data_IF_562094386149
#
_entry.id   IF_562094386149
#
_cell.length_a   1.000
_cell.length_b   1.000
_cell.length_c   1.000
_cell.angle_alpha   90.00
_cell.angle_beta   90.00
_cell.angle_gamma   90.00
#
_symmetry.space_group_name_H-M   'P 1'
#
loop_
_entity.id
_entity.type
_entity.pdbx_description
1 polymer ?
#
# COMPACT_ATOMS: atom_id res chain seq x y z
N UNK A 1 15.81 -0.53 18.93
CA UNK A 1 15.41 0.65 17.95
C UNK A 1 14.20 -0.03 17.24
N UNK A 2 12.84 -0.25 17.77
CA UNK A 2 11.66 -1.38 17.41
C UNK A 2 11.08 -1.09 15.82
N UNK A 3 11.18 -2.37 15.29
CA UNK A 3 10.31 -2.48 13.84
C UNK A 3 9.06 -1.27 14.08
N UNK A 4 9.16 -0.26 13.48
CA UNK A 4 7.90 0.89 13.06
C UNK A 4 6.88 0.50 12.03
N UNK A 5 5.51 -0.30 12.71
CA UNK A 5 5.04 -0.77 11.76
C UNK A 5 3.88 0.61 11.39
N UNK A 6 3.52 1.09 9.93
CA UNK A 6 2.97 2.04 9.59
C UNK A 6 1.30 1.58 9.31
N UNK A 7 0.31 2.05 9.59
CA UNK A 7 -0.85 1.33 9.57
C UNK A 7 -1.78 2.16 8.79
N UNK A 8 -2.19 2.28 7.59
CA UNK A 8 -3.22 3.54 6.76
C UNK A 8 -4.25 2.76 6.11
N UNK A 9 -5.29 3.39 6.71
CA UNK A 9 -6.78 3.14 5.98
C UNK A 9 -7.05 4.28 4.74
N UNK A 10 -7.53 3.71 3.91
CA UNK A 10 -7.90 4.53 2.78
C UNK A 10 -9.39 4.39 2.29
N UNK A 11 -10.49 5.10 2.23
CA UNK A 11 -11.60 5.15 1.72
C UNK A 11 -11.94 5.84 0.04
N UNK A 12 -12.28 5.32 -0.78
CA UNK A 12 -12.14 5.49 -2.03
C UNK A 12 -13.83 5.57 -2.33
N UNK A 13 -14.46 6.94 -2.73
CA UNK A 13 -15.76 6.37 -3.37
C UNK A 13 -16.02 5.85 -4.88
N UNK A 14 -17.55 5.21 -4.98
CA UNK A 14 -17.62 4.75 -5.52
C UNK A 14 -17.45 5.66 -7.07
N UNK A 15 -16.70 4.81 -8.19
CA UNK A 15 -15.98 5.25 -9.24
C UNK A 15 -14.81 6.04 -9.11
N UNK A 16 -14.64 6.02 -8.55
CA UNK A 16 -13.16 6.55 -8.20
C UNK A 16 -12.19 6.06 -8.33
N UNK A 17 -11.13 6.41 -8.44
CA UNK A 17 -9.60 5.63 -8.18
C UNK A 17 -8.34 6.44 -7.72
N UNK A 18 -7.87 5.39 -6.84
CA UNK A 18 -6.63 6.52 -5.92
C UNK A 18 -4.80 5.62 -6.65
N UNK A 19 -4.24 6.61 -6.32
CA UNK A 19 -2.71 6.55 -6.20
C UNK A 19 -2.28 6.39 -4.85
N UNK A 20 -1.31 5.68 -4.17
CA UNK A 20 -1.34 5.48 -2.64
C UNK A 20 0.16 5.47 -3.16
N UNK A 21 0.90 6.37 -2.50
CA UNK A 21 2.52 6.32 -2.35
C UNK A 21 2.95 5.75 -0.68
N UNK A 22 3.25 4.62 -0.77
CA UNK A 22 3.56 4.16 0.79
C UNK A 22 4.95 4.44 0.70
N UNK A 23 5.49 4.87 2.11
CA UNK A 23 6.92 5.15 2.68
C UNK A 23 7.93 4.46 2.80
N UNK A 24 8.01 3.36 2.28
CA UNK A 24 9.08 2.08 1.76
C UNK A 24 9.71 1.75 0.36
N UNK A 25 10.90 1.72 0.24
CA UNK A 25 10.95 1.15 -0.97
C UNK A 25 10.99 -0.42 -1.40
N UNK A 26 10.64 -1.15 -0.38
CA UNK A 26 10.36 -2.76 -0.51
C UNK A 26 8.97 -3.08 -0.85
N UNK A 27 8.49 -3.37 -1.51
CA UNK A 27 6.96 -3.80 -1.73
C UNK A 27 7.04 -4.86 -1.43
N UNK A 28 7.78 -5.78 -0.39
CA UNK A 28 7.19 -6.96 0.30
C UNK A 28 7.14 -6.76 1.52
N UNK A 29 7.66 -5.05 2.03
CA UNK A 29 7.39 -4.80 3.36
C UNK A 29 5.99 -4.18 3.57
N UNK A 30 5.24 -4.33 2.51
CA UNK A 30 3.75 -3.38 2.21
C UNK A 30 2.50 -5.11 2.42
N UNK A 31 1.66 -5.10 3.17
CA UNK A 31 1.07 -5.51 2.95
C UNK A 31 -0.62 -5.19 2.89
N UNK A 32 -1.48 -5.34 2.47
CA UNK A 32 -3.37 -4.73 2.63
C UNK A 32 -3.94 -6.41 2.80
N UNK A 33 -4.18 -5.48 4.54
CA UNK A 33 -4.85 -6.45 5.26
C UNK A 33 -3.72 -7.72 5.87
N UNK A 34 -3.81 -8.87 5.17
CA UNK A 34 -2.27 -9.93 5.48
C UNK A 34 -2.29 -10.52 3.97
N UNK A 35 -2.55 -9.88 2.79
CA UNK A 35 -2.40 -9.85 1.38
C UNK A 35 -1.12 -9.61 1.20
N UNK A 36 0.23 -9.79 0.64
CA UNK A 36 1.10 -9.12 0.01
C UNK A 36 0.39 -8.38 -1.81
N UNK A 37 1.11 -7.27 -1.82
CA UNK A 37 0.61 -6.41 -3.38
C UNK A 37 0.28 -7.05 -4.25
N UNK A 38 0.65 -8.07 -4.54
CA UNK A 38 0.72 -8.73 -5.76
C UNK A 38 -0.17 -10.26 -5.75
N UNK A 39 -1.02 -9.84 -4.39
CA UNK A 39 -2.07 -11.35 -4.22
C UNK A 39 -3.48 -10.31 -3.98
N UNK A 40 -3.99 -9.35 -3.55
CA UNK A 40 -4.60 -8.66 -4.03
C UNK A 40 -4.82 -7.95 -5.16
N UNK A 41 -6.31 -8.89 -5.41
CA UNK A 41 -6.57 -8.33 -6.87
C UNK A 41 -7.38 -7.44 -7.61
N UNK A 42 -7.23 -6.65 -6.31
CA UNK A 42 -8.06 -4.91 -6.03
C UNK A 42 -6.74 -3.59 -6.22
N UNK A 43 -6.08 -4.14 -5.77
CA UNK A 43 -4.51 -3.64 -5.88
C UNK A 43 -3.94 -3.49 -7.06
N UNK A 44 -3.11 -2.64 -7.68
CA UNK A 44 -2.25 -2.73 -8.84
C UNK A 44 -0.64 -2.30 -8.42
N UNK A 45 -0.01 -3.14 -8.21
CA UNK A 45 1.67 -2.07 -8.18
C UNK A 45 2.03 -1.49 -9.74
N UNK A 46 2.15 -0.27 -9.17
CA UNK A 46 2.43 0.59 -10.25
C UNK A 46 4.20 0.99 -10.14
N UNK A 47 4.72 0.18 -9.43
CA UNK A 47 6.15 0.07 -9.02
C UNK A 47 7.04 1.29 -8.02
N UNK A 48 7.82 1.24 -8.35
CA UNK A 48 8.65 2.67 -7.23
C UNK A 48 8.41 4.20 -8.10
N UNK A 49 7.96 4.53 -6.63
CA UNK A 49 7.93 6.41 -7.24
C UNK A 49 9.13 7.15 -6.16
N UNK A 50 10.02 8.13 -6.51
CA UNK A 50 10.95 8.26 -5.84
C UNK A 50 11.41 7.64 -4.54
N UNK A 51 11.85 6.29 -4.89
CA UNK A 51 12.22 5.25 -3.47
C UNK A 51 10.81 5.06 -2.39
N UNK A 52 9.62 5.39 -2.90
CA UNK A 52 8.19 4.95 -2.79
C UNK A 52 7.73 4.06 -3.42
N UNK A 53 6.78 3.02 -2.51
CA UNK A 53 6.48 1.70 -3.02
C UNK A 53 4.73 2.29 -3.64
N UNK A 54 4.63 2.67 -4.86
CA UNK A 54 3.22 3.10 -5.32
C UNK A 54 2.41 2.12 -6.07
N UNK A 55 1.30 2.58 -5.41
CA UNK A 55 -0.23 1.62 -5.53
C UNK A 55 -1.41 1.86 -6.48
N UNK A 56 -2.11 1.52 -7.22
CA UNK A 56 -3.26 2.01 -7.73
C UNK A 56 -4.57 1.00 -6.96
N UNK A 57 -4.74 1.72 -6.69
CA UNK A 57 -6.67 0.96 -5.63
C UNK A 57 -8.05 1.21 -6.21
N UNK A 58 -8.93 0.72 -6.71
CA UNK A 58 -9.98 1.07 -6.94
C UNK A 58 -11.09 1.64 -5.59
N UNK A 59 -12.34 1.84 -6.23
CA UNK A 59 -13.44 2.23 -4.93
C UNK A 59 -13.81 0.69 -4.01
N UNK A 60 -13.35 1.25 -2.77
CA UNK A 60 -13.67 0.92 -1.54
C UNK A 60 -12.72 0.54 -0.56
N UNK A 61 -12.55 0.19 0.25
CA UNK A 61 -11.88 0.29 1.61
C UNK A 61 -10.87 -0.45 1.66
N UNK A 62 -9.34 0.35 1.92
CA UNK A 62 -8.15 -0.61 2.11
C UNK A 62 -7.73 -0.23 3.16
N UNK A 63 -6.55 -1.68 3.51
CA UNK A 63 -5.72 -1.51 5.17
C UNK A 63 -4.46 -1.61 4.79
N UNK A 64 -3.68 -0.69 4.20
CA UNK A 64 -2.22 -0.81 4.40
C UNK A 64 -1.64 -1.30 5.36
N UNK A 65 -0.69 -2.09 5.92
CA UNK A 65 0.63 -2.17 6.75
C UNK A 65 1.61 -2.44 5.67
N UNK A 66 2.81 -0.90 6.60
CA UNK A 66 3.99 -0.93 5.75
C UNK A 66 4.85 -0.88 7.27
N UNK A 67 5.76 -2.17 6.90
CA UNK A 67 7.32 -1.90 7.72
C UNK A 67 8.38 -1.27 7.14
N UNK A 68 8.33 -0.44 8.44
CA UNK A 68 9.50 0.40 8.08
C UNK A 68 11.02 0.14 8.77
N UNK A 69 11.55 -0.38 8.23
CA UNK A 69 12.57 -0.34 8.62
C UNK A 69 13.58 0.96 8.43
N UNK A 70 14.03 1.30 9.34
CA UNK A 70 15.19 2.73 9.56
C UNK A 70 16.47 1.88 8.89
#
# INVERSE_FOLDING_TARGET
>A
WEDARLLCQFEVPANASATVLLPTADPHAVTEGDKLLGEAPQVSFLGLRDGRVAVGIGSGSYRFAVELTE
#
